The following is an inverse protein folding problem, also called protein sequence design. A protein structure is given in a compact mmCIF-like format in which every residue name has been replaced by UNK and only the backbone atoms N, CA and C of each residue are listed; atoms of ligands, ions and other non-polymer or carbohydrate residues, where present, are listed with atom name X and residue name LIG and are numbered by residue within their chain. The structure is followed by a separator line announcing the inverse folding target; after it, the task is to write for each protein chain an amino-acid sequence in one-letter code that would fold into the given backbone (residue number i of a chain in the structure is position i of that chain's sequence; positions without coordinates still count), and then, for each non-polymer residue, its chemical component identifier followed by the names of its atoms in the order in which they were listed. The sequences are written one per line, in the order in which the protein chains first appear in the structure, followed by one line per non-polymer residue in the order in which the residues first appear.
data_IF_903582135169
#
_entry.id   IF_903582135169
#
_cell.length_a   1.000
_cell.length_b   1.000
_cell.length_c   1.000
_cell.angle_alpha   90.00
_cell.angle_beta   90.00
_cell.angle_gamma   90.00
#
_symmetry.space_group_name_H-M   'P 1'
#
loop_
_entity.id
_entity.type
_entity.pdbx_description
1 polymer ?
#
# COMPACT_ATOMS: atom_id res chain seq x y z
N UNK A 1 51.89 1.47 52.08
CA UNK A 1 50.92 2.06 53.12
C UNK A 1 49.86 3.20 51.78
N UNK A 2 48.51 3.14 51.39
CA UNK A 2 48.14 1.71 51.90
C UNK A 2 47.20 1.67 50.13
N UNK A 3 46.56 0.12 49.87
CA UNK A 3 45.95 0.01 49.10
C UNK A 3 44.46 0.60 48.51
N UNK A 4 43.97 0.68 47.60
CA UNK A 4 42.78 0.91 47.69
C UNK A 4 42.02 -0.06 47.03
N UNK A 5 40.99 -0.65 47.77
CA UNK A 5 40.37 -2.12 47.17
C UNK A 5 39.55 -1.64 45.89
N UNK A 6 39.77 -2.65 45.22
CA UNK A 6 38.91 -3.02 44.09
C UNK A 6 37.69 -4.16 44.79
N UNK A 7 36.78 -3.05 45.15
CA UNK A 7 35.60 -3.60 45.51
C UNK A 7 34.55 -4.26 43.98
N UNK A 8 35.40 -5.72 44.77
CA UNK A 8 34.59 -6.92 43.48
C UNK A 8 33.24 -6.64 43.39
N UNK A 9 32.76 -6.15 42.59
CA UNK A 9 30.98 -6.09 42.91
C UNK A 9 30.53 -7.42 42.33
N UNK A 10 30.20 -8.30 43.02
CA UNK A 10 29.48 -9.60 43.40
C UNK A 10 28.82 -9.94 41.76
N UNK A 11 29.17 -10.90 41.27
CA UNK A 11 28.31 -11.41 40.31
C UNK A 11 26.58 -11.22 40.19
N UNK A 12 26.50 -11.55 41.41
CA UNK A 12 24.91 -11.19 42.23
C UNK A 12 24.65 -9.41 42.21
N UNK A 13 25.27 -8.85 42.08
CA UNK A 13 24.63 -7.19 42.09
C UNK A 13 24.91 -6.98 40.44
N UNK A 14 25.92 -7.81 39.80
CA UNK A 14 25.75 -7.33 38.01
C UNK A 14 24.89 -7.92 37.83
N UNK A 15 24.09 -8.92 37.94
CA UNK A 15 22.78 -9.87 37.55
C UNK A 15 21.60 -9.70 37.64
N UNK A 16 21.64 -8.19 38.97
CA UNK A 16 20.69 -7.90 40.10
C UNK A 16 20.35 -6.71 39.04
N UNK A 17 21.59 -6.11 38.64
CA UNK A 17 21.15 -4.34 37.57
C UNK A 17 20.78 -4.86 36.48
N UNK A 18 21.34 -5.85 35.90
CA UNK A 18 21.17 -6.26 34.66
C UNK A 18 19.56 -6.64 34.96
N UNK A 19 19.15 -7.51 35.64
CA UNK A 19 17.92 -7.96 35.95
C UNK A 19 16.93 -6.27 36.22
N UNK A 20 17.11 -5.69 37.12
CA UNK A 20 16.43 -4.30 37.37
C UNK A 20 16.48 -3.60 36.03
N UNK A 21 17.39 -3.07 35.03
CA UNK A 21 17.27 -2.84 33.41
C UNK A 21 16.31 -3.58 32.60
N UNK A 22 16.62 -4.77 33.26
CA UNK A 22 15.23 -5.61 32.56
C UNK A 22 13.98 -6.00 32.42
N UNK A 23 13.53 -5.37 33.80
CA UNK A 23 12.52 -5.54 34.39
C UNK A 23 11.47 -3.65 34.95
N UNK A 24 11.73 -3.26 33.58
CA UNK A 24 10.35 -2.89 33.07
C UNK A 24 10.44 -1.87 32.11
N UNK A 25 10.47 -2.97 31.40
CA UNK A 25 10.30 -2.44 30.00
C UNK A 25 8.75 -2.23 29.95
N UNK A 26 8.41 -1.39 30.27
CA UNK A 26 6.90 -0.67 30.72
C UNK A 26 6.24 -0.98 28.79
N UNK A 27 5.17 -1.77 28.80
CA UNK A 27 4.46 -1.94 27.19
C UNK A 27 3.88 -0.33 26.93
N UNK A 28 4.50 -0.07 26.60
CA UNK A 28 4.55 1.46 26.15
C UNK A 28 3.74 1.55 25.20
N UNK A 29 2.72 2.01 24.79
CA UNK A 29 1.71 2.02 23.92
C UNK A 29 1.97 2.07 22.54
N UNK A 30 1.31 1.80 21.38
CA UNK A 30 1.82 1.53 20.80
C UNK A 30 1.04 2.64 19.54
N UNK A 31 0.01 3.21 20.36
CA UNK A 31 -0.62 4.12 20.01
C UNK A 31 -0.13 5.71 20.23
N UNK A 32 -0.13 5.89 21.42
CA UNK A 32 0.94 6.77 22.13
C UNK A 32 2.02 7.05 23.00
N UNK A 33 2.63 7.88 22.51
CA UNK A 33 3.80 7.91 24.12
C UNK A 33 4.21 9.54 24.06
N UNK A 34 4.24 10.01 25.29
CA UNK A 34 4.68 11.77 25.69
C UNK A 34 6.21 11.83 24.91
N UNK A 35 7.02 11.22 25.64
CA UNK A 35 8.09 11.18 24.77
C UNK A 35 8.51 11.51 22.95
N UNK A 36 7.43 10.69 22.38
CA UNK A 36 7.58 10.70 20.83
C UNK A 36 6.79 11.76 19.95
N UNK A 37 5.63 12.69 21.23
CA UNK A 37 4.39 13.13 20.46
C UNK A 37 5.03 14.64 19.41
N UNK A 38 5.94 15.34 19.68
CA UNK A 38 6.42 16.57 18.80
C UNK A 38 6.93 15.36 17.90
N UNK A 39 8.02 14.25 17.69
CA UNK A 39 8.30 13.49 16.60
C UNK A 39 7.32 13.26 15.65
N UNK A 40 6.02 12.48 16.55
CA UNK A 40 5.24 11.50 15.45
C UNK A 40 3.93 12.77 14.97
N UNK A 41 3.69 14.19 15.56
CA UNK A 41 3.30 15.11 14.69
C UNK A 41 3.86 15.71 13.54
N UNK A 42 5.44 16.00 13.43
CA UNK A 42 5.96 16.43 12.61
C UNK A 42 6.31 15.18 12.08
N UNK A 43 6.24 13.95 11.74
CA UNK A 43 6.17 13.30 10.73
C UNK A 43 4.76 12.55 10.15
N UNK A 44 3.84 12.41 11.15
CA UNK A 44 2.24 12.81 10.57
C UNK A 44 2.44 14.13 9.31
N UNK A 45 2.32 15.33 9.99
CA UNK A 45 2.41 16.19 8.89
C UNK A 45 2.69 16.27 7.44
N UNK A 46 4.48 15.52 7.83
CA UNK A 46 5.07 15.32 6.38
C UNK A 46 4.89 14.32 5.77
N UNK A 47 4.09 13.54 6.28
CA UNK A 47 3.67 12.29 5.98
C UNK A 47 2.16 12.43 5.20
N UNK A 48 1.77 13.17 5.53
CA UNK A 48 0.22 13.64 5.44
C UNK A 48 0.38 14.72 4.40
N UNK A 49 0.68 15.44 4.09
CA UNK A 49 0.97 15.76 2.39
C UNK A 49 1.16 14.72 1.83
N UNK A 50 2.22 14.26 2.02
CA UNK A 50 3.54 13.60 0.57
C UNK A 50 1.56 12.38 0.47
N UNK A 51 0.90 11.56 1.12
CA UNK A 51 -0.13 11.17 1.48
C UNK A 51 -1.39 11.30 0.57
N UNK A 52 -1.36 12.70 0.04
CA UNK A 52 -2.71 13.27 -0.74
C UNK A 52 -1.92 12.95 -1.87
N UNK A 53 -1.66 13.16 -3.02
CA UNK A 53 -1.12 12.97 -3.85
C UNK A 53 -0.97 11.40 -4.75
N UNK A 54 -0.33 10.92 -3.33
CA UNK A 54 -0.33 9.28 -3.32
C UNK A 54 -1.90 8.64 -3.98
N UNK A 55 -2.64 9.10 -2.98
CA UNK A 55 -4.29 8.57 -2.35
C UNK A 55 -4.95 9.32 -4.22
N UNK A 56 -4.77 10.32 -4.19
CA UNK A 56 -5.70 11.31 -5.21
C UNK A 56 -5.30 10.05 -6.96
N UNK A 57 -4.49 10.12 -7.10
CA UNK A 57 -3.85 9.16 -8.30
C UNK A 57 -4.01 8.07 -7.58
N UNK A 58 -4.22 7.16 -6.79
CA UNK A 58 -4.73 5.82 -6.88
C UNK A 58 -5.93 5.50 -7.61
N UNK A 59 -6.86 6.60 -6.49
CA UNK A 59 -8.43 6.94 -6.55
C UNK A 59 -8.48 7.12 -7.99
N UNK A 60 -7.90 8.16 -8.63
CA UNK A 60 -8.09 8.12 -10.21
C UNK A 60 -8.56 7.16 -10.90
N UNK A 61 -7.36 6.10 -10.44
CA UNK A 61 -6.56 5.06 -11.86
C UNK A 61 -7.57 4.18 -11.09
N UNK A 62 -8.48 4.17 -9.70
CA UNK A 62 -9.22 3.15 -9.35
C UNK A 62 -10.50 3.58 -10.49
N UNK A 63 -11.31 4.65 -10.82
CA UNK A 63 -12.08 5.17 -11.05
C UNK A 63 -13.11 5.83 -10.46
N UNK A 64 -12.60 5.94 -8.85
CA UNK A 64 -13.57 6.38 -7.38
C UNK A 64 -13.74 7.78 -7.78
N UNK A 65 -14.12 8.88 -6.87
CA UNK A 65 -14.10 9.90 -6.54
C UNK A 65 -12.93 9.99 -5.73
N UNK A 66 -12.18 10.94 -5.91
CA UNK A 66 -11.35 11.42 -4.72
C UNK A 66 -11.36 11.95 -3.83
N UNK A 67 -12.80 12.43 -3.35
CA UNK A 67 -13.38 12.41 -2.01
C UNK A 67 -13.36 11.61 -1.42
N UNK A 68 -13.48 10.38 -2.13
CA UNK A 68 -14.54 9.07 -1.25
C UNK A 68 -12.86 8.29 -1.03
N UNK A 69 -12.15 8.29 -2.22
CA UNK A 69 -11.05 7.47 -1.57
C UNK A 69 -9.69 8.62 -0.24
N UNK A 70 -9.87 9.69 -0.10
CA UNK A 70 -9.29 10.29 0.63
C UNK A 70 -9.95 9.98 1.94
N UNK A 71 -11.51 10.41 2.23
CA UNK A 71 -12.07 10.08 2.98
C UNK A 71 -11.77 8.56 3.60
N UNK A 72 -11.89 7.47 3.03
CA UNK A 72 -11.59 5.77 2.93
C UNK A 72 -9.63 6.42 3.84
N UNK A 73 -8.81 7.01 3.38
CA UNK A 73 -7.48 7.27 4.06
C UNK A 73 -7.68 7.73 5.06
N UNK A 74 -8.49 8.82 5.55
CA UNK A 74 -8.56 9.48 7.15
C UNK A 74 -9.78 8.41 7.70
N UNK A 75 -10.42 7.49 7.59
CA UNK A 75 -10.75 6.96 8.08
C UNK A 75 -10.10 5.55 8.70
N UNK A 76 -9.65 5.22 7.84
CA UNK A 76 -8.30 3.85 8.07
C UNK A 76 -7.36 4.93 9.23
N UNK A 77 -6.71 5.65 9.04
CA UNK A 77 -5.54 5.91 9.49
C UNK A 77 -6.08 6.48 11.37
N UNK A 78 -7.45 6.74 11.70
CA UNK A 78 -8.37 7.00 12.80
C UNK A 78 -8.72 5.42 13.44
N UNK A 79 -8.97 4.49 12.59
CA UNK A 79 -9.20 2.92 12.87
C UNK A 79 -7.81 2.34 12.84
N UNK A 80 -6.91 2.62 12.46
CA UNK A 80 -5.60 2.53 12.91
C UNK A 80 -4.86 2.70 13.92
N UNK A 81 -5.05 4.10 14.77
CA UNK A 81 -4.74 4.24 15.71
C UNK A 81 -5.43 4.02 16.50
N UNK A 82 -6.74 4.14 16.99
CA UNK A 82 -7.81 3.63 17.94
C UNK A 82 -7.48 1.91 18.45
N UNK A 83 -7.08 1.00 17.25
CA UNK A 83 -6.61 0.03 17.17
C UNK A 83 -5.12 -0.43 17.94
N UNK A 84 -4.43 0.39 17.33
CA UNK A 84 -3.36 0.44 18.83
C UNK A 84 -3.09 0.50 19.89
N UNK A 85 -4.92 0.89 20.40
CA UNK A 85 -4.74 0.95 22.09
C UNK A 85 -4.74 0.02 22.33
N UNK A 86 -5.32 -1.23 21.62
CA UNK A 86 -6.10 -2.41 22.33
C UNK A 86 -5.19 -3.63 21.66
N UNK A 87 -5.15 -3.85 20.32
CA UNK A 87 -4.29 -4.87 19.23
C UNK A 87 -3.44 -4.25 18.60
N UNK A 88 -2.26 -3.90 19.10
CA UNK A 88 -1.28 -3.06 18.06
C UNK A 88 -1.03 -4.10 17.12
N UNK A 89 -0.89 -4.00 15.99
CA UNK A 89 -0.81 -4.77 15.01
C UNK A 89 0.99 -4.11 14.45
N UNK A 90 1.29 -3.10 13.96
CA UNK A 90 2.44 -2.44 13.68
C UNK A 90 2.69 -0.67 14.12
N UNK A 91 3.45 -0.54 14.06
CA UNK A 91 3.41 0.58 15.24
C UNK A 91 3.94 2.11 14.26
N UNK A 92 4.03 2.15 12.82
CA UNK A 92 4.38 3.17 12.12
C UNK A 92 3.55 3.33 10.81
N UNK A 93 2.75 1.82 10.71
CA UNK A 93 2.25 1.39 9.31
C UNK A 93 0.99 2.95 9.23
N UNK A 94 1.31 3.22 7.70
CA UNK A 94 0.40 4.33 7.53
C UNK A 94 -0.83 3.51 6.34
N UNK A 95 -1.74 3.65 7.33
CA UNK A 95 -2.76 3.37 6.00
C UNK A 95 -2.87 3.98 4.54
N UNK A 96 -3.29 3.22 3.44
CA UNK A 96 -3.57 4.06 2.63
C UNK A 96 -4.95 3.11 1.42
N UNK A 97 -5.03 4.16 0.04
CA UNK A 97 -5.58 3.08 -0.63
C UNK A 97 -4.79 1.99 -1.39
N UNK A 98 -5.24 0.43 -1.46
CA UNK A 98 -4.31 0.10 -1.72
C UNK A 98 -3.94 0.06 -3.58
N UNK A 99 -2.56 0.66 -3.57
CA UNK A 99 -2.39 1.04 -5.45
C UNK A 99 -1.81 -0.46 -6.04
N UNK A 100 -2.37 -1.48 -5.33
CA UNK A 100 -2.12 -2.79 -5.98
C UNK A 100 -3.27 -3.38 -6.76
N UNK A 101 -4.70 -2.95 -5.95
CA UNK A 101 -5.85 -3.09 -6.19
C UNK A 101 -6.48 -2.20 -7.16
N UNK A 102 -5.63 -1.19 -7.41
CA UNK A 102 -6.63 0.26 -8.27
C UNK A 102 -6.67 -0.19 -9.30
N UNK A 103 -6.05 -0.84 -10.32
CA UNK A 103 -6.52 -1.52 -11.72
C UNK A 103 -8.13 -2.43 -11.45
N UNK A 104 -8.10 -3.21 -10.64
CA UNK A 104 -9.08 -4.14 -10.38
C UNK A 104 -10.31 -3.38 -9.60
N UNK A 105 -10.00 -2.53 -8.82
CA UNK A 105 -11.14 -1.80 -8.22
C UNK A 105 -11.98 -0.63 -10.13
N UNK A 106 -11.10 -0.22 -10.60
CA UNK A 106 -11.39 0.17 -12.00
C UNK A 106 -12.30 -0.68 -12.79
N UNK A 107 -12.02 -2.20 -12.81
CA UNK A 107 -12.75 -3.26 -13.23
C UNK A 107 -13.62 -3.37 -12.23
N UNK A 108 -14.14 -3.20 -11.31
CA UNK A 108 -15.37 -3.15 -10.51
C UNK A 108 -16.17 -2.28 -10.97
N UNK A 109 -15.83 -1.24 -10.91
CA UNK A 109 -16.76 -0.03 -10.91
C UNK A 109 -17.62 0.32 -12.83
N UNK A 110 -16.87 -0.61 -14.17
CA UNK A 110 -16.83 -0.43 -14.84
C UNK A 110 -18.23 -1.64 -15.30
N UNK A 111 -17.45 -2.91 -14.19
CA UNK A 111 -18.12 -4.09 -14.55
C UNK A 111 -19.34 -3.97 -13.52
N UNK A 112 -19.63 -3.51 -12.39
CA UNK A 112 -20.82 -3.56 -11.39
C UNK A 112 -21.55 -2.27 -11.34
N UNK A 113 -20.97 -1.34 -11.73
CA UNK A 113 -21.22 0.51 -10.92
C UNK A 113 -20.82 0.85 -9.60
N UNK A 114 -20.71 2.40 -9.98
CA UNK A 114 -20.16 2.79 -8.55
C UNK A 114 -20.87 2.52 -7.29
N UNK A 115 -22.23 2.61 -7.84
CA UNK A 115 -23.57 2.53 -7.04
C UNK A 115 -23.30 0.93 -5.96
N UNK A 116 -22.72 0.15 -6.85
CA UNK A 116 -22.27 -1.31 -6.11
C UNK A 116 -21.67 -1.28 -5.45
N UNK A 117 -20.52 -0.54 -6.05
CA UNK A 117 -19.24 -1.19 -5.22
C UNK A 117 -18.80 -1.16 -3.93
N UNK A 118 -19.50 -0.03 -3.30
CA UNK A 118 -19.64 0.03 -1.60
C UNK A 118 -20.05 -1.48 -0.98
N UNK A 119 -21.09 -2.13 -1.47
CA UNK A 119 -21.80 -3.15 -1.19
C UNK A 119 -20.27 -4.43 -1.46
N UNK A 120 -19.89 -4.53 -2.65
CA UNK A 120 -18.17 -5.31 -3.34
C UNK A 120 -17.39 -5.41 -2.15
N UNK A 121 -17.09 -3.73 -2.03
CA UNK A 121 -16.43 -3.55 -0.42
C UNK A 121 -16.91 -3.94 0.81
N UNK A 122 -17.61 -3.63 1.08
CA UNK A 122 -18.75 -4.55 2.54
C UNK A 122 -18.17 -5.78 2.30
N UNK A 123 -18.32 -6.63 0.99
CA UNK A 123 -18.10 -8.12 1.45
C UNK A 123 -17.01 -8.65 1.32
N UNK A 124 -16.03 -7.99 0.47
CA UNK A 124 -14.59 -8.52 0.63
C UNK A 124 -14.09 -8.23 1.88
N UNK A 125 -14.63 -7.27 2.86
CA UNK A 125 -14.15 -6.95 4.13
C UNK A 125 -14.94 -7.78 5.20
N UNK A 126 -15.75 -8.35 4.93
CA UNK A 126 -16.11 -9.56 5.60
C UNK A 126 -15.66 -10.44 5.34
N UNK A 127 -14.91 -11.29 4.19
CA UNK A 127 -14.32 -11.77 3.93
C UNK A 127 -12.70 -12.02 4.74
N UNK A 128 -12.33 -11.12 4.42
CA UNK A 128 -11.26 -10.44 5.23
C UNK A 128 -11.33 -10.65 6.95
N UNK A 129 -12.23 -10.64 7.11
CA UNK A 129 -12.98 -10.70 8.66
C UNK A 129 -13.22 -11.97 9.06
N UNK A 130 -13.10 -12.37 8.00
CA UNK A 130 -13.22 -14.63 8.22
C UNK A 130 -11.89 -15.31 8.36
N UNK A 131 -10.85 -14.55 7.22
CA UNK A 131 -9.47 -14.68 6.76
C UNK A 131 -8.85 -14.44 8.17
N UNK A 132 -8.71 -13.22 9.18
CA UNK A 132 -8.93 -12.66 10.26
C UNK A 132 -8.98 -13.41 11.58
N UNK A 133 -10.75 -13.97 11.43
CA UNK A 133 -10.70 -14.83 12.79
C UNK A 133 -9.80 -16.04 12.88
N UNK A 134 -9.94 -16.65 11.79
CA UNK A 134 -9.37 -17.99 11.30
C UNK A 134 -7.91 -18.44 11.09
N UNK A 135 -6.93 -17.25 11.84
CA UNK A 135 -5.35 -16.61 11.38
C UNK A 135 -5.46 -17.37 9.75
N UNK A 136 -5.82 -17.28 8.68
CA UNK A 136 -5.83 -17.84 7.54
C UNK A 136 -4.61 -17.07 6.68
N UNK A 137 -4.24 -16.20 7.17
CA UNK A 137 -3.02 -14.78 6.38
C UNK A 137 -2.05 -16.31 6.37
N UNK A 138 -1.56 -16.90 7.38
CA UNK A 138 -1.13 -17.71 7.39
C UNK A 138 -0.61 -18.99 6.39
N UNK A 139 -1.89 -19.06 5.97
CA UNK A 139 -1.64 -20.00 5.03
C UNK A 139 -1.34 -19.48 3.39
N UNK A 140 -2.34 -18.28 3.32
CA UNK A 140 -1.86 -17.83 1.84
C UNK A 140 -0.76 -17.31 1.75
N UNK A 141 0.22 -16.58 2.66
CA UNK A 141 1.60 -16.94 2.50
C UNK A 141 2.33 -17.77 2.03
N UNK A 142 2.47 -18.64 2.56
CA UNK A 142 2.71 -20.52 2.09
C UNK A 142 2.64 -20.67 0.72
N UNK A 143 1.21 -20.40 0.38
CA UNK A 143 1.13 -20.59 -1.19
C UNK A 143 0.98 -19.54 -2.21
N UNK A 144 2.13 -18.51 -1.62
CA UNK A 144 2.40 -17.38 -3.10
C UNK A 144 4.11 -17.11 -2.60
N UNK A 145 4.61 -18.02 -3.67
CA UNK A 145 6.29 -17.60 -3.38
C UNK A 145 6.39 -15.83 -3.82
N UNK A 146 7.57 -15.22 -3.16
CA UNK A 146 7.65 -14.09 -2.79
C UNK A 146 8.11 -13.08 -4.30
N UNK A 147 8.66 -14.27 -5.33
CA UNK A 147 9.16 -13.88 -6.60
C UNK A 147 7.76 -13.82 -7.56
N UNK A 148 6.60 -14.70 -7.38
CA UNK A 148 5.44 -13.91 -7.78
C UNK A 148 4.88 -12.57 -7.54
N UNK A 149 4.96 -12.54 -5.94
CA UNK A 149 4.45 -11.03 -5.75
C UNK A 149 5.64 -9.96 -6.30
N UNK A 150 6.66 -10.33 -6.78
CA UNK A 150 7.21 -8.97 -7.08
C UNK A 150 6.97 -8.86 -8.43
N UNK A 151 6.56 -10.10 -8.91
CA UNK A 151 5.76 -9.85 -10.40
C UNK A 151 4.59 -9.41 -10.83
N UNK A 152 3.95 -9.61 -9.70
CA UNK A 152 2.43 -8.97 -9.49
C UNK A 152 2.33 -7.16 -9.11
N UNK A 153 3.36 -7.19 -8.35
CA UNK A 153 3.75 -5.37 -8.33
C UNK A 153 4.13 -5.14 -9.54
N UNK A 154 5.35 -5.60 -10.50
CA UNK A 154 6.00 -5.08 -11.60
C UNK A 154 4.65 -4.64 -12.41
N UNK A 155 4.00 -6.03 -13.00
CA UNK A 155 2.90 -5.82 -13.43
C UNK A 155 1.59 -4.86 -13.26
N UNK A 156 1.47 -4.65 -11.95
CA UNK A 156 0.56 -3.57 -11.24
C UNK A 156 1.46 -1.86 -11.52
N UNK A 157 3.14 -1.69 -11.44
CA UNK A 157 3.77 -0.30 -11.60
C UNK A 157 3.80 -0.25 -13.10
N UNK A 158 4.08 -1.54 -13.80
CA UNK A 158 3.26 -1.10 -15.24
C UNK A 158 2.22 -0.18 -15.94
N UNK A 159 1.00 -0.75 -14.98
CA UNK A 159 -0.40 -0.02 -15.42
C UNK A 159 -0.17 1.48 -14.64
N UNK A 160 0.03 1.46 -14.04
CA UNK A 160 0.33 2.81 -12.64
C UNK A 160 1.43 3.72 -14.25
N UNK A 161 2.17 3.39 -14.34
CA UNK A 161 3.46 3.86 -15.01
C UNK A 161 2.62 4.80 -16.53
N UNK A 162 1.75 3.64 -17.02
CA UNK A 162 1.61 3.74 -18.44
C UNK A 162 0.02 4.85 -18.50
N UNK A 163 -1.00 4.58 -17.75
CA UNK A 163 -1.79 5.28 -16.86
C UNK A 163 -1.71 6.91 -16.69
N UNK A 164 -0.87 6.69 -16.19
CA UNK A 164 -0.60 8.25 -16.01
C UNK A 164 0.49 9.16 -16.81
N UNK A 165 1.10 8.12 -17.90
CA UNK A 165 1.84 9.07 -18.42
C UNK A 165 0.99 10.16 -19.75
N UNK A 166 -0.35 9.52 -19.79
CA UNK A 166 -1.42 11.10 -20.45
C UNK A 166 -1.31 12.09 -19.88
N UNK A 167 -1.24 11.99 -18.33
CA UNK A 167 -1.15 13.32 -17.88
C UNK A 167 0.14 14.38 -18.17
N UNK A 168 1.09 13.79 -18.47
CA UNK A 168 2.11 14.20 -18.62
C UNK A 168 2.19 15.05 -20.05
N UNK A 169 1.57 15.29 -21.20
CA UNK A 169 0.90 15.65 -22.26
C UNK A 169 0.06 16.00 -22.52
N UNK A 170 -1.20 16.11 -21.15
CA UNK A 170 -2.78 16.26 -21.34
C UNK A 170 -2.59 17.87 -21.79
N UNK A 171 -3.45 18.17 -22.39
CA UNK A 171 -3.26 20.07 -23.08
C UNK A 171 -4.76 20.60 -22.15
N UNK A 172 -4.81 21.20 -21.51
CA UNK A 172 -5.85 22.55 -20.79
C UNK A 172 -7.11 22.24 -21.62
N UNK A 173 -8.52 21.99 -20.69
CA UNK A 173 -9.63 21.76 -21.84
C UNK A 173 -10.26 22.81 -22.69
N UNK A 174 -9.50 24.21 -22.68
CA UNK A 174 -9.74 25.19 -23.16
C UNK A 174 -9.04 25.40 -24.22
N UNK A 175 -7.79 24.67 -24.88
CA UNK A 175 -7.26 24.62 -25.69
C UNK A 175 -7.46 23.53 -26.58
N UNK A 176 -8.24 24.17 -27.69
CA UNK A 176 -8.61 23.40 -28.47
C UNK A 176 -7.15 22.24 -29.25
N UNK A 177 -7.44 21.11 -29.26
CA UNK A 177 -6.15 20.23 -29.77
C UNK A 177 -6.40 20.80 -31.36
N UNK A 178 -4.92 20.72 -32.20
CA UNK A 178 -4.81 20.77 -33.65
C UNK A 178 -5.13 19.76 -33.93
N UNK A 179 -5.26 19.13 -34.98
CA UNK A 179 -5.30 17.95 -36.01
C UNK A 179 -4.06 17.13 -35.35
N UNK A 180 -3.15 17.65 -35.35
CA UNK A 180 -1.83 17.02 -35.39
C UNK A 180 -1.83 16.53 -33.83
N UNK A 181 -1.23 15.61 -33.34
CA UNK A 181 -0.64 15.00 -31.81
C UNK A 181 0.31 16.15 -31.53
N UNK A 182 1.54 16.56 -32.01
CA UNK A 182 2.30 16.97 -32.09
C UNK A 182 2.30 18.61 -32.00
N UNK A 183 1.86 19.28 -31.16
CA UNK A 183 1.92 20.64 -31.37
C UNK A 183 2.42 21.54 -30.20
N UNK A 184 2.87 22.85 -30.80
CA UNK A 184 3.36 23.61 -29.38
C UNK A 184 3.34 23.06 -27.92
N UNK A 185 1.41 23.28 -27.88
CA UNK A 185 1.51 23.83 -26.53
C UNK A 185 1.71 22.24 -25.79
N UNK A 186 1.63 20.82 -26.48
CA UNK A 186 1.82 19.62 -26.10
C UNK A 186 3.31 19.43 -25.43
N UNK A 187 4.04 20.05 -26.39
CA UNK A 187 5.78 19.96 -26.84
C UNK A 187 6.29 20.37 -25.36
N UNK A 188 5.72 21.86 -24.99
CA UNK A 188 5.75 22.81 -23.95
C UNK A 188 5.54 21.65 -22.69
N UNK A 189 4.17 20.97 -22.44
CA UNK A 189 3.45 20.29 -21.38
C UNK A 189 4.57 18.75 -21.17
N UNK A 190 5.02 18.57 -22.57
CA UNK A 190 5.84 17.30 -22.40
C UNK A 190 7.27 17.91 -21.71
N UNK A 191 7.53 18.74 -21.79
CA UNK A 191 8.77 19.83 -21.15
C UNK A 191 9.19 20.05 -19.89
N UNK A 192 7.73 20.63 -19.36
CA UNK A 192 7.28 20.67 -18.20
C UNK A 192 7.71 19.37 -17.10
N UNK A 193 6.84 18.54 -17.92
CA UNK A 193 6.87 17.26 -17.18
C UNK A 193 7.91 16.61 -17.31
N UNK A 194 8.41 16.50 -18.21
CA UNK A 194 10.18 15.41 -18.38
C UNK A 194 10.93 16.57 -17.22
N UNK A 195 11.39 17.94 -17.39
CA UNK A 195 12.40 18.77 -16.56
C UNK A 195 11.53 18.53 -15.09
N UNK A 196 9.68 18.17 -15.01
CA UNK A 196 9.49 17.75 -13.41
C UNK A 196 9.73 16.75 -13.02
N UNK A 197 10.29 15.45 -13.96
CA UNK A 197 10.70 14.13 -13.54
C UNK A 197 12.16 13.99 -13.17
N UNK A 198 12.63 14.79 -13.74
CA UNK A 198 14.29 15.06 -13.81
C UNK A 198 14.61 15.35 -12.12
N UNK A 199 13.91 16.67 -12.04
CA UNK A 199 13.84 17.38 -10.67
C UNK A 199 14.12 16.34 -10.14
N UNK A 200 12.40 15.94 -9.67
CA UNK A 200 11.77 15.27 -8.93
C UNK A 200 13.13 13.76 -8.60
N UNK A 201 13.14 12.92 -9.97
CA UNK A 201 14.45 11.77 -9.57
C UNK A 201 15.54 11.91 -8.99
N UNK A 202 16.00 13.53 -8.94
CA UNK A 202 17.48 13.87 -8.52
C UNK A 202 17.02 14.79 -7.22
N UNK A 203 15.86 15.06 -7.19
CA UNK A 203 15.85 15.39 -5.32
C UNK A 203 15.61 13.79 -4.65
N UNK A 204 15.24 12.80 -5.35
CA UNK A 204 14.48 11.53 -4.44
C UNK A 204 16.09 10.46 -4.13
N UNK A 205 16.74 10.47 -5.55
CA UNK A 205 17.86 9.73 -5.09
C UNK A 205 18.99 10.63 -4.09
N UNK A 206 18.88 12.07 -3.85
CA UNK A 206 19.54 12.75 -3.06
C UNK A 206 18.94 13.17 -1.80
N UNK A 207 17.36 12.38 -1.64
CA UNK A 207 16.74 13.20 -0.04
C UNK A 207 16.35 11.53 0.14
N UNK A 208 16.37 10.68 -0.41
CA UNK A 208 15.14 9.08 0.33
C UNK A 208 15.97 8.88 1.57
N UNK A 209 16.78 9.18 1.68
CA UNK A 209 17.48 8.47 3.06
C UNK A 209 17.25 9.24 4.18
N UNK A 210 17.20 10.81 4.17
CA UNK A 210 17.37 11.54 5.41
C UNK A 210 15.68 12.15 5.38
N UNK A 211 15.03 12.80 4.39
CA UNK A 211 13.97 13.29 4.00
C UNK A 211 13.03 13.10 2.78
N UNK A 212 12.61 12.12 2.79
CA UNK A 212 11.65 11.11 1.47
C UNK A 212 10.71 12.09 1.07
N UNK A 213 10.38 12.97 1.57
CA UNK A 213 8.89 13.99 0.96
C UNK A 213 9.58 15.31 0.90
N UNK A 214 10.47 15.57 0.95
CA UNK A 214 11.46 16.54 0.12
C UNK A 214 10.93 16.57 -1.36
N UNK A 215 10.92 15.63 -2.36
CA UNK A 215 11.27 15.66 -4.17
C UNK A 215 9.58 15.51 -4.15
N UNK A 216 8.57 15.09 -3.47
CA UNK A 216 7.08 15.52 -3.30
C UNK A 216 6.62 16.47 -3.12
N UNK A 217 7.10 17.32 -1.94
CA UNK A 217 6.91 19.14 -1.88
C UNK A 217 7.32 19.73 -2.77
N UNK A 218 8.14 19.29 -3.18
CA UNK A 218 9.39 20.67 -4.35
C UNK A 218 8.23 20.42 -5.79
N UNK A 219 8.22 19.18 -6.15
CA UNK A 219 7.11 18.69 -7.52
C UNK A 219 5.98 19.62 -7.02
N UNK A 220 5.32 19.41 -6.17
CA UNK A 220 4.14 19.90 -5.79
C UNK A 220 3.79 21.28 -5.83
N UNK A 221 4.64 21.80 -4.86
CA UNK A 221 4.64 22.98 -4.66
C UNK A 221 5.44 24.06 -5.89
N UNK A 222 6.45 23.47 -6.31
CA UNK A 222 6.85 24.19 -7.55
C UNK A 222 6.13 24.22 -9.06
N UNK A 223 5.03 23.50 -8.77
CA UNK A 223 3.77 22.82 -9.88
C UNK A 223 2.89 23.97 -9.70
N UNK A 224 2.67 23.91 -8.40
CA UNK A 224 1.32 25.10 -8.33
C UNK A 224 2.15 26.30 -8.10
N UNK A 225 3.17 27.10 -8.07
CA UNK A 225 3.76 28.37 -8.71
C UNK A 225 4.17 28.36 -9.95
N UNK A 226 4.04 27.19 -10.61
CA UNK A 226 4.67 27.56 -12.08
C UNK A 226 3.06 27.94 -12.94
N UNK A 227 1.94 26.77 -12.06
CA UNK A 227 1.03 27.04 -13.00
C UNK A 227 0.07 28.66 -12.51
N UNK A 228 1.29 29.39 -11.98
CA UNK A 228 0.65 31.15 -11.83
C UNK A 228 0.82 31.57 -13.32
N UNK A 229 2.14 31.41 -13.49
CA UNK A 229 2.50 31.58 -15.02
C UNK A 229 2.08 30.87 -16.06
N UNK A 230 1.74 30.10 -16.29
CA UNK A 230 1.80 28.68 -17.19
C UNK A 230 0.39 28.20 -17.24
N UNK A 231 -0.85 27.75 -18.30
CA UNK A 231 -1.94 27.49 -18.42
C UNK A 231 -1.49 26.01 -18.10
N UNK A 232 -1.59 25.10 -17.26
CA UNK A 232 -1.24 24.05 -17.14
C UNK A 232 -3.19 22.90 -16.71
N UNK A 233 -2.98 21.89 -17.28
CA UNK A 233 -4.21 20.95 -16.49
C UNK A 233 -4.41 21.11 -14.93
N UNK A 234 -4.92 20.97 -14.90
CA UNK A 234 -5.49 20.91 -13.08
C UNK A 234 -6.00 19.92 -12.88
N UNK A 235 -6.23 19.25 -11.56
CA UNK A 235 -6.85 18.49 -11.20
C UNK A 235 -8.54 19.14 -11.27
N UNK A 236 -9.59 18.36 -11.00
CA UNK A 236 -10.83 18.27 -11.16
C UNK A 236 -10.98 17.45 -10.16
N UNK A 237 -12.05 17.64 -8.78
CA UNK A 237 -12.38 17.46 -8.26
C UNK A 237 -13.68 17.22 -7.68
N UNK A 238 -14.89 16.14 -8.23
CA UNK A 238 -16.26 16.02 -7.72
C UNK A 238 -16.38 16.05 -6.48
N UNK A 239 -17.19 16.89 -5.83
CA UNK A 239 -17.54 17.45 -4.70
C UNK A 239 -19.00 15.98 -4.66
N UNK A 240 -18.53 14.62 -4.10
CA UNK A 240 -19.56 13.84 -3.79
C UNK A 240 -20.40 14.22 -2.07
N UNK A 241 -21.37 14.04 -2.25
CA UNK A 241 -21.52 14.37 -0.51
C UNK A 241 -21.01 12.85 0.40
N UNK A 242 -20.72 12.94 1.49
CA UNK A 242 -20.10 11.74 1.73
C UNK A 242 -21.41 11.27 3.08
N UNK A 243 -21.92 10.55 2.60
CA UNK A 243 -23.54 10.19 3.46
C UNK A 243 -22.90 9.28 3.71
N UNK A 244 -23.76 8.28 4.89
CA UNK A 244 -23.38 7.32 5.44
C UNK A 244 -24.64 6.45 5.24
N UNK A 245 -24.45 5.61 4.63
CA UNK A 245 -25.40 4.11 3.66
C UNK A 245 -25.53 3.17 3.93
N UNK A 246 -26.21 2.08 3.90
CA UNK A 246 -26.15 1.17 4.17
C UNK A 246 -25.85 0.33 2.65
N UNK A 247 -24.60 -0.22 2.50
CA UNK A 247 -24.08 -1.23 1.45
C UNK A 247 -25.70 -1.96 0.96
N UNK A 248 -26.02 -1.48 0.42
CA UNK A 248 -27.03 -2.53 -0.29
C UNK A 248 -26.55 -2.43 -1.94
N UNK A 249 -26.96 -3.75 -2.46
CA UNK A 249 -26.21 -4.23 -3.74
C UNK A 249 -27.51 -3.66 -4.90
N UNK A 250 -27.31 -2.80 -5.64
CA UNK A 250 -28.68 -2.27 -6.68
C UNK A 250 -28.94 -3.62 -7.94
N UNK A 251 -28.47 -4.72 -7.74
CA UNK A 251 -28.60 -5.67 -8.99
C UNK A 251 -29.37 -6.78 -8.02
N UNK A 252 -30.05 -7.51 -9.07
CA UNK A 252 -31.34 -8.48 -8.44
C UNK A 252 -30.51 -9.98 -9.49
N UNK A 253 -29.95 -9.75 -10.77
CA UNK A 253 -29.61 -10.84 -11.10
C UNK A 253 -28.56 -12.13 -10.58
N UNK A 254 -28.91 -12.84 -10.41
CA UNK A 254 -28.21 -14.51 -10.09
C UNK A 254 -26.57 -14.73 -10.28
N UNK A 255 -26.59 -14.31 -11.39
CA UNK A 255 -24.85 -14.17 -12.17
C UNK A 255 -24.30 -13.40 -11.38
N UNK A 256 -24.74 -12.27 -11.68
CA UNK A 256 -23.96 -11.00 -11.28
C UNK A 256 -23.41 -10.98 -9.31
N UNK A 257 -24.76 -12.23 -8.76
CA UNK A 257 -23.97 -12.62 -7.62
C UNK A 257 -23.09 -13.41 -7.34
N UNK A 258 -22.96 -14.09 -8.19
CA UNK A 258 -21.87 -15.09 -8.88
C UNK A 258 -20.33 -13.99 -8.84
N UNK A 259 -20.29 -13.40 -9.45
CA UNK A 259 -19.49 -12.38 -9.85
C UNK A 259 -19.10 -11.65 -8.78
N UNK A 260 -20.36 -10.99 -8.72
CA UNK A 260 -19.43 -9.81 -7.18
C UNK A 260 -18.95 -11.19 -6.04
N UNK A 261 -19.46 -12.09 -5.79
CA UNK A 261 -18.80 -12.73 -4.63
C UNK A 261 -17.47 -13.40 -5.07
N UNK A 262 -17.19 -13.79 -6.36
CA UNK A 262 -16.06 -14.49 -6.66
C UNK A 262 -14.87 -12.87 -6.59
N UNK A 263 -15.69 -11.82 -7.34
CA UNK A 263 -14.69 -10.57 -7.49
C UNK A 263 -14.17 -9.99 -5.49
N UNK A 264 -15.29 -10.37 -5.13
CA UNK A 264 -15.02 -9.86 -3.71
C UNK A 264 -13.93 -10.87 -2.81
N UNK A 265 -13.90 -11.88 -3.13
CA UNK A 265 -13.39 -13.05 -3.03
C UNK A 265 -11.57 -13.02 -3.41
N UNK A 266 -11.70 -12.87 -4.67
CA UNK A 266 -10.41 -12.14 -4.95
C UNK A 266 -9.78 -10.71 -4.28
N UNK A 267 -10.50 -9.74 -4.34
CA UNK A 267 -10.11 -8.47 -3.67
C UNK A 267 -9.24 -8.95 -1.97
N UNK A 268 -10.07 -9.94 -1.44
CA UNK A 268 -9.81 -9.97 0.40
C UNK A 268 -8.64 -10.76 0.22
N UNK A 269 -8.38 -11.96 -0.74
CA UNK A 269 -7.15 -12.66 -0.83
C UNK A 269 -5.85 -11.83 -1.08
N UNK A 270 -5.89 -10.59 -2.24
CA UNK A 270 -4.74 -9.50 -2.52
C UNK A 270 -4.84 -8.88 -1.43
N UNK A 271 -5.85 -8.45 -0.76
CA UNK A 271 -5.33 -7.63 0.38
C UNK A 271 -4.84 -7.93 1.56
N UNK A 272 -5.20 -9.12 2.03
CA UNK A 272 -4.55 -9.93 3.13
C UNK A 272 -2.89 -10.45 2.62
N UNK A 273 -3.04 -10.68 1.26
CA UNK A 273 -1.49 -10.84 0.89
C UNK A 273 -0.93 -9.94 0.98
N UNK A 274 -0.86 -8.32 0.58
CA UNK A 274 -0.23 -7.47 0.13
C UNK A 274 -0.11 -6.91 2.45
N UNK A 275 -1.06 -6.45 2.32
CA UNK A 275 -1.33 -6.07 3.98
C UNK A 275 0.43 -7.08 5.32
N UNK A 276 -0.22 -8.27 4.73
CA UNK A 276 0.86 -9.05 5.46
C UNK A 276 2.26 -8.86 4.93
N UNK A 277 2.46 -8.77 3.97
CA UNK A 277 4.14 -8.63 3.31
C UNK A 277 4.13 -7.05 3.77
N UNK A 278 3.18 -5.98 3.50
CA UNK A 278 3.82 -4.63 4.03
C UNK A 278 3.85 -4.77 5.46
N UNK A 279 2.85 -5.34 6.44
CA UNK A 279 3.44 -5.15 7.67
C UNK A 279 4.68 -6.29 7.83
N UNK A 280 5.16 -7.03 7.29
CA UNK A 280 7.02 -7.73 7.28
C UNK A 280 7.93 -6.53 7.09
N UNK A 281 7.57 -5.52 6.05
CA UNK A 281 8.36 -4.97 5.30
C UNK A 281 8.36 -3.55 6.70
N UNK A 282 7.21 -3.09 7.22
CA UNK A 282 6.77 -2.02 8.03
C UNK A 282 7.92 -2.34 9.20
N UNK A 283 8.16 -3.64 9.69
CA UNK A 283 8.55 -4.09 10.80
C UNK A 283 10.51 -3.96 11.03
N UNK A 284 10.25 -4.21 9.92
CA UNK A 284 12.09 -4.32 9.30
C UNK A 284 12.44 -2.81 9.73
N UNK A 285 11.87 -1.76 9.15
CA UNK A 285 11.90 -0.09 9.05
C UNK A 285 11.38 0.21 10.47
N UNK A 286 11.12 -0.29 11.81
CA UNK A 286 10.55 -0.02 12.57
C UNK A 286 11.64 0.88 13.64
N UNK A 287 11.73 2.04 14.09
CA UNK A 287 13.39 2.40 14.93
C UNK A 287 13.22 2.17 15.97
N UNK A 288 12.62 1.21 16.53
CA UNK A 288 12.72 0.22 17.56
C UNK A 288 12.54 -1.25 17.74
N UNK A 289 12.93 -1.46 16.40
CA UNK A 289 12.82 -3.21 16.11
C UNK A 289 11.92 -3.78 16.57
N UNK A 290 10.77 -3.02 16.93
CA UNK A 290 9.92 -4.06 17.75
C UNK A 290 9.04 -5.41 16.68
N UNK A 291 8.65 -6.01 17.25
CA UNK A 291 7.68 -7.29 16.25
C UNK A 291 6.31 -6.73 16.15
N UNK A 292 5.95 -6.82 14.98
CA UNK A 292 4.67 -6.73 14.57
C UNK A 292 4.00 -7.80 14.11
N UNK A 293 2.53 -7.99 15.07
CA UNK A 293 1.21 -8.80 14.95
C UNK A 293 0.53 -8.61 13.41
N UNK A 294 0.93 -9.44 12.46
CA UNK A 294 0.07 -9.27 11.32
C UNK A 294 -1.53 -9.55 11.51
N UNK A 295 -1.62 -10.19 12.26
CA UNK A 295 -3.02 -10.71 12.42
C UNK A 295 -4.50 -9.29 13.24
N UNK A 296 -3.24 -8.90 13.96
CA UNK A 296 -4.03 -7.17 14.44
C UNK A 296 -3.60 -6.30 13.32
N UNK A 297 -2.72 -6.52 12.34
CA UNK A 297 -2.88 -5.38 11.67
C UNK A 297 -4.25 -5.73 10.48
N UNK A 298 -3.94 -6.95 10.41
CA UNK A 298 -5.41 -7.43 9.17
C UNK A 298 -6.67 -7.13 10.10
N UNK A 299 -6.96 -7.07 11.87
CA UNK A 299 -7.51 -6.03 12.26
C UNK A 299 -8.55 -5.32 12.37
N UNK A 300 -7.32 -4.33 11.98
CA UNK A 300 -7.63 -2.32 11.70
C UNK A 300 -7.62 -2.35 10.17
N UNK A 301 -7.40 -3.06 9.41
CA UNK A 301 -7.71 -2.98 7.80
C UNK A 301 -9.38 -3.69 7.57
N UNK A 302 -9.08 -4.67 8.11
CA UNK A 302 -10.91 -5.19 7.83
C UNK A 302 -12.01 -4.22 8.61
N UNK A 303 -11.39 -4.01 9.83
CA UNK A 303 -12.67 -2.89 10.56
C UNK A 303 -12.64 -1.38 9.54
N UNK A 304 -11.49 -0.88 9.42
CA UNK A 304 -11.14 0.56 8.50
C UNK A 304 -12.27 0.03 6.72
N UNK A 305 -12.02 -1.17 6.26
CA UNK A 305 -12.69 -1.36 5.02
C UNK A 305 -14.44 -1.86 5.20
N UNK A 306 -14.72 -2.15 6.35
CA UNK A 306 -16.03 -2.72 6.64
C UNK A 306 -16.86 -1.53 7.05
N UNK A 307 -15.80 -0.37 8.08
CA UNK A 307 -16.18 1.15 7.91
C UNK A 307 -16.45 2.29 6.53
N UNK A 308 -15.75 2.08 5.84
CA UNK A 308 -15.48 2.82 4.78
C UNK A 308 -16.39 2.83 3.58
N UNK A 309 -17.46 1.31 3.12
CA UNK A 309 -18.45 0.74 2.78
C UNK A 309 -19.56 1.69 2.98
N UNK A 310 -19.55 1.73 4.53
CA UNK A 310 -20.94 2.73 4.41
C UNK A 310 -21.02 4.44 4.12
N UNK A 311 -19.92 4.61 3.61
CA UNK A 311 -19.87 6.11 2.57
C UNK A 311 -19.31 5.95 1.00
N UNK A 312 -19.92 4.64 0.88
CA UNK A 312 -19.01 4.38 -1.03
C UNK A 312 -17.66 4.18 -1.12
N UNK A 313 -17.03 4.19 0.49
CA UNK A 313 -15.15 3.94 0.19
C UNK A 313 -14.67 2.79 -0.38
N UNK A 314 -13.15 2.55 -0.15
CA UNK A 314 -12.31 1.77 -1.37
C UNK A 314 -11.90 1.06 -0.01
N UNK A 315 -11.14 -0.24 -0.41
CA UNK A 315 -10.19 -0.43 0.12
C UNK A 315 -8.83 -0.35 0.51
N UNK A 316 -8.45 -0.65 1.92
CA UNK A 316 -7.31 0.27 2.21
C UNK A 316 -6.27 -1.13 2.71
N UNK A 317 -5.06 -0.66 3.11
CA UNK A 317 -3.93 -0.94 3.24
C UNK A 317 -2.60 -0.37 4.12
N UNK A 318 -1.80 -0.52 5.13
CA UNK A 318 -0.83 -0.14 5.12
C UNK A 318 0.18 -0.01 3.77
N UNK A 319 0.30 1.41 3.48
CA UNK A 319 1.34 1.37 2.39
C UNK A 319 2.65 1.64 2.63
N UNK A 320 3.49 0.84 2.38
CA UNK A 320 4.83 0.54 2.40
C UNK A 320 5.36 1.76 2.20
N UNK A 321 5.15 2.54 1.44
CA UNK A 321 5.93 3.94 0.53
C UNK A 321 5.75 5.04 1.22
N UNK A 322 4.03 5.51 2.30
CA UNK A 322 3.60 6.07 3.00
C UNK A 322 4.63 5.41 4.26
N UNK A 323 4.53 4.32 4.77
CA UNK A 323 5.14 4.43 5.83
C UNK A 323 6.63 3.85 6.30
N UNK A 324 7.37 4.32 5.09
CA UNK A 324 8.79 4.86 4.84
C UNK A 324 9.19 6.16 5.09
N UNK A 325 7.80 7.01 4.43
CA UNK A 325 8.05 8.30 4.80
C UNK A 325 7.68 8.62 5.91
N UNK A 326 6.93 7.90 6.97
CA UNK A 326 6.70 8.16 8.12
C UNK A 326 7.88 7.88 9.11
N UNK A 327 7.77 6.72 8.81
CA UNK A 327 9.05 6.32 9.47
C UNK A 327 10.22 7.63 9.51
N UNK A 328 10.59 7.79 8.14
CA UNK A 328 12.18 8.83 7.47
C UNK A 328 11.38 10.07 8.19
N UNK A 329 10.53 10.38 8.37
CA UNK A 329 9.70 11.72 9.17
C UNK A 329 10.43 11.81 10.39
N UNK A 330 10.20 10.65 11.28
CA UNK A 330 10.77 10.47 12.41
C UNK A 330 9.77 9.74 13.47
N UNK A 331 8.70 8.99 12.71
CA UNK A 331 7.72 8.68 13.24
C UNK A 331 7.99 7.16 14.33
N UNK A 332 7.56 7.15 15.14
CA UNK A 332 7.63 6.31 16.72
C UNK A 332 6.14 5.25 16.99
N UNK A 333 5.23 5.83 17.11
CA UNK A 333 3.82 5.44 17.16
C UNK A 333 2.87 5.75 16.53
N UNK A 334 1.75 5.10 16.43
CA UNK A 334 0.74 5.25 15.43
C UNK A 334 -0.09 6.49 15.63
N UNK A 335 0.60 7.33 17.04
CA UNK A 335 0.05 9.10 17.13
C UNK A 335 0.40 10.06 15.31
N UNK A 336 1.26 9.36 14.96
CA UNK A 336 2.03 10.23 13.67
C UNK A 336 0.67 10.08 12.68
N UNK A 337 -0.06 8.18 12.53
CA UNK A 337 -0.77 8.13 12.27
C UNK A 337 -2.28 8.65 11.81
N UNK A 338 -2.45 9.15 13.49
CA UNK A 338 -3.66 10.01 13.82
C UNK A 338 -3.62 11.21 12.77
N UNK A 339 -2.52 11.94 13.05
CA UNK A 339 -2.07 13.40 12.34
C UNK A 339 -2.11 13.38 11.12
N UNK A 340 -1.61 12.24 10.52
CA UNK A 340 -1.72 11.54 8.89
C UNK A 340 -3.58 11.86 8.49
N UNK A 341 -4.07 11.25 9.49
CA UNK A 341 -5.66 10.53 9.33
C UNK A 341 -6.30 12.58 9.26
N UNK A 342 -6.00 13.19 10.34
CA UNK A 342 -6.16 14.71 10.33
C UNK A 342 -5.72 15.29 9.27
N UNK A 343 -4.99 15.74 8.71
CA UNK A 343 -4.16 15.97 7.20
C UNK A 343 -5.28 16.02 6.06
N UNK A 344 -5.24 14.39 6.21
CA UNK A 344 -6.46 13.47 4.99
C UNK A 344 -7.88 14.44 5.21
N UNK A 345 -8.17 14.69 6.49
CA UNK A 345 -9.15 14.87 7.06
C UNK A 345 -9.44 16.65 6.48
N UNK A 346 -8.88 17.09 6.72
CA UNK A 346 -8.85 18.70 6.17
C UNK A 346 -8.73 19.07 4.56
N UNK A 347 -8.38 18.29 3.58
CA UNK A 347 -8.64 18.47 2.59
C UNK A 347 -9.85 17.18 1.87
N UNK A 348 -10.45 16.45 2.62
CA UNK A 348 -11.84 15.93 2.56
C UNK A 348 -12.61 16.59 3.00
N UNK A 349 -12.61 18.13 3.90
CA UNK A 349 -13.57 18.92 3.79
C UNK A 349 -13.52 20.13 3.28
N UNK A 350 -12.12 20.32 2.28
CA UNK A 350 -12.11 21.24 1.16
C UNK A 350 -11.28 21.07 0.41
N UNK A 351 -12.52 20.30 -0.25
CA UNK A 351 -11.43 19.67 -1.50
C UNK A 351 -11.03 20.93 -2.63
N UNK A 352 -11.60 21.86 -2.84
CA UNK A 352 -11.06 23.17 -3.35
C UNK A 352 -9.52 22.88 -3.46
N UNK A 353 -9.22 23.02 -2.48
CA UNK A 353 -7.59 22.96 -2.38
C UNK A 353 -6.83 21.47 -2.91
N UNK A 354 -7.52 20.89 -3.16
CA UNK A 354 -6.69 19.50 -4.45
C UNK A 354 -7.18 20.15 -6.15
N UNK A 355 -8.03 20.88 -6.22
CA UNK A 355 -8.44 21.68 -7.74
C UNK A 355 -6.63 22.70 -8.11
N UNK A 356 -6.05 23.00 -6.77
CA UNK A 356 -4.97 23.74 -7.14
C UNK A 356 -3.39 22.63 -7.43
N UNK A 357 -4.04 21.07 -7.64
CA UNK A 357 -2.87 20.38 -8.10
C UNK A 357 -2.93 20.35 -9.65
N UNK A 358 -1.53 20.10 -10.17
CA UNK A 358 -1.24 20.25 -11.53
C UNK A 358 -1.51 18.67 -11.83
N UNK A 359 -1.76 18.22 -12.68
CA UNK A 359 -2.55 16.85 -13.43
C UNK A 359 -0.49 16.16 -13.57
N UNK A 360 -0.35 16.74 -13.94
CA UNK A 360 1.70 16.33 -14.09
C UNK A 360 2.55 16.09 -12.84
N UNK A 361 1.81 17.04 -11.80
CA UNK A 361 2.82 16.77 -10.61
C UNK A 361 1.84 15.61 -9.96
N UNK A 362 1.02 14.83 -9.83
CA UNK A 362 0.04 13.68 -9.49
C UNK A 362 0.89 13.11 -10.41
N UNK A 363 1.04 13.08 -11.96
CA UNK A 363 1.26 11.79 -13.30
C UNK A 363 2.81 11.21 -12.69
N UNK A 364 4.01 12.26 -11.89
CA UNK A 364 4.92 12.14 -11.94
C UNK A 364 5.50 11.39 -10.96
N UNK A 365 4.55 11.81 -9.44
CA UNK A 365 4.85 11.26 -8.67
C UNK A 365 3.99 9.47 -8.81
N UNK A 366 2.82 9.35 -9.52
CA UNK A 366 2.45 7.74 -9.60
C UNK A 366 3.77 7.26 -10.56
N UNK A 367 4.09 7.83 -11.56
CA UNK A 367 4.92 7.17 -12.32
C UNK A 367 6.12 6.72 -11.91
N UNK A 368 6.58 7.44 -11.04
CA UNK A 368 7.60 6.83 -10.01
C UNK A 368 7.47 6.37 -9.44
N UNK A 369 6.45 6.02 -8.80
CA UNK A 369 5.31 4.85 -7.64
C UNK A 369 5.60 3.31 -8.59
N UNK A 370 5.13 3.25 -9.41
CA UNK A 370 5.07 2.44 -10.37
C UNK A 370 6.28 1.87 -10.74
N UNK A 371 7.43 2.75 -11.23
CA UNK A 371 8.74 2.29 -11.57
C UNK A 371 9.42 1.45 -10.81
N UNK A 372 8.81 1.77 -9.32
CA UNK A 372 9.88 1.63 -7.90
C UNK A 372 9.26 -0.23 -7.66
N UNK A 373 7.77 -0.18 -8.54
CA UNK A 373 7.49 -1.58 -7.94
C UNK A 373 8.22 -2.19 -9.13
N UNK A 374 8.26 -2.04 -10.78
CA UNK A 374 8.88 -2.76 -11.31
C UNK A 374 10.50 -3.03 -11.47
N UNK A 375 10.93 -1.74 -10.74
CA UNK A 375 12.40 -2.03 -10.11
C UNK A 375 12.77 -3.01 -8.89
N UNK A 376 11.49 -3.48 -8.35
CA UNK A 376 11.39 -4.51 -7.25
C UNK A 376 11.62 -6.23 -7.62
N UNK A 377 11.94 -6.20 -9.25
CA UNK A 377 12.14 -7.52 -9.86
C UNK A 377 13.92 -7.99 -9.50
N UNK A 378 14.32 -6.72 -9.47
CA UNK A 378 15.94 -6.90 -9.23
C UNK A 378 16.75 -7.94 -8.16
N UNK A 379 15.59 -8.10 -6.96
CA UNK A 379 15.53 -8.56 -5.91
C UNK A 379 15.15 -10.04 -6.25
N UNK A 380 14.28 -10.51 -7.02
CA UNK A 380 13.86 -12.20 -7.28
C UNK A 380 15.55 -12.22 -8.14
N UNK A 381 16.58 -11.78 -8.34
CA UNK A 381 17.95 -12.22 -9.36
C UNK A 381 18.55 -13.12 -8.26
N UNK A 382 18.38 -13.12 -6.83
CA UNK A 382 19.11 -13.65 -6.01
C UNK A 382 18.32 -15.00 -5.57
N UNK A 383 17.31 -15.54 -6.38
CA UNK A 383 16.44 -16.44 -6.29
C UNK A 383 16.77 -17.64 -7.34
N UNK A 384 17.56 -16.88 -8.17
CA UNK A 384 17.60 -17.54 -9.58
C UNK A 384 16.98 -17.84 -10.77
N UNK A 385 17.19 -18.40 -11.83
CA UNK A 385 16.50 -18.00 -13.10
C UNK A 385 15.07 -18.35 -13.90
N UNK A 386 14.91 -19.22 -12.61
CA UNK A 386 13.44 -19.50 -13.03
C UNK A 386 12.30 -18.87 -12.19
N UNK A 387 13.28 -18.23 -10.60
CA UNK A 387 11.88 -17.39 -10.27
C UNK A 387 11.68 -15.95 -10.60
N UNK A 388 12.60 -15.73 -11.62
CA UNK A 388 13.10 -14.53 -12.53
C UNK A 388 11.96 -14.45 -13.33
N UNK A 389 12.35 -15.67 -14.30
CA UNK A 389 11.34 -16.04 -15.65
C UNK A 389 9.74 -16.07 -14.96
N UNK A 390 9.28 -16.71 -13.90
CA UNK A 390 8.09 -17.09 -13.24
C UNK A 390 7.84 -15.38 -12.68
N UNK A 391 7.98 -14.36 -12.05
CA UNK A 391 8.31 -13.52 -12.07
C UNK A 391 7.54 -12.32 -13.62
N UNK A 392 8.72 -12.39 -14.13
CA UNK A 392 8.61 -11.37 -15.54
C UNK A 392 7.60 -12.24 -16.01
N UNK A 393 7.08 -13.70 -16.21
CA UNK A 393 5.88 -13.66 -16.50
C UNK A 393 4.11 -13.66 -15.91
N UNK A 394 4.49 -13.44 -14.70
CA UNK A 394 3.47 -12.72 -13.63
C UNK A 394 3.33 -11.71 -14.13
N UNK A 395 4.09 -10.87 -14.06
CA UNK A 395 4.22 -9.15 -14.10
C UNK A 395 3.04 -8.89 -15.61
N UNK A 396 3.79 -9.92 -17.01
CA UNK A 396 3.51 -9.79 -18.11
C UNK A 396 1.72 -10.08 -18.23
N UNK A 397 1.43 -11.60 -17.23
CA UNK A 397 0.20 -11.69 -17.40
C UNK A 397 -0.99 -10.91 -16.70
N UNK A 398 -0.14 -10.13 -15.71
CA UNK A 398 -0.87 -9.14 -14.62
C UNK A 398 -1.63 -7.99 -15.59
N UNK A 399 -0.16 -7.47 -16.41
CA UNK A 399 -0.62 -6.44 -17.13
C UNK A 399 -1.31 -6.47 -18.56
N UNK A 400 -1.46 -7.82 -18.90
CA UNK A 400 -2.73 -8.28 -20.03
C UNK A 400 -3.95 -8.66 -19.76
N UNK A 401 -3.59 -9.52 -18.60
CA UNK A 401 -5.18 -10.75 -18.71
C UNK A 401 -6.13 -9.92 -17.16
N UNK A 402 -5.20 -9.20 -16.31
CA UNK A 402 -6.07 -9.01 -15.11
C UNK A 402 -4.82 -9.30 -13.79
N UNK A 403 -5.08 -8.93 -12.99
CA UNK A 403 -4.21 -9.16 -11.67
C UNK A 403 -4.35 -10.23 -11.09
N UNK A 404 -5.69 -10.65 -10.84
CA UNK A 404 -6.27 -12.17 -10.32
C UNK A 404 -5.88 -13.11 -11.09
N UNK A 405 -6.72 -12.91 -12.83
CA UNK A 405 -6.37 -14.52 -13.82
C UNK A 405 -4.94 -14.32 -13.68
N UNK A 406 -4.17 -12.94 -14.08
CA UNK A 406 -2.42 -13.25 -14.00
C UNK A 406 -1.68 -14.23 -12.70
N UNK A 407 -2.08 -13.62 -11.32
CA UNK A 407 -1.76 -14.49 -10.19
C UNK A 407 -2.06 -15.76 -10.18
N UNK A 408 -3.08 -16.61 -11.15
CA UNK A 408 -3.71 -17.84 -10.96
C UNK A 408 -2.88 -18.76 -11.74
N UNK A 409 -3.09 -17.72 -12.71
CA UNK A 409 -1.91 -18.39 -13.89
C UNK A 409 -0.60 -18.75 -13.63
N UNK A 410 -0.44 -17.64 -13.27
CA UNK A 410 1.07 -18.08 -12.68
C UNK A 410 1.28 -18.76 -11.87
N UNK A 411 0.20 -18.94 -10.94
CA UNK A 411 0.40 -19.62 -9.64
C UNK A 411 0.14 -21.52 -10.19
N UNK A 412 -0.67 -21.43 -11.22
CA UNK A 412 -1.00 -22.92 -11.63
C UNK A 412 0.22 -23.19 -12.55
N UNK A 413 1.08 -22.64 -13.18
CA UNK A 413 2.06 -22.33 -13.86
C UNK A 413 3.81 -23.06 -13.19
N UNK A 414 3.47 -22.17 -12.06
CA UNK A 414 4.09 -22.61 -10.91
C UNK A 414 4.61 -24.07 -9.96
N UNK A 415 2.87 -24.15 -9.63
CA UNK A 415 2.67 -25.22 -9.05
C UNK A 415 2.75 -26.94 -10.23
N UNK A 416 2.31 -26.63 -11.38
CA UNK A 416 2.44 -27.65 -12.63
C UNK A 416 3.99 -27.76 -12.74
N UNK A 417 4.73 -26.67 -12.56
CA UNK A 417 6.53 -27.36 -13.11
C UNK A 417 7.50 -28.24 -11.37
N UNK A 418 6.34 -27.48 -10.57
CA UNK A 418 6.66 -28.07 -9.09
C UNK A 418 6.56 -29.73 -9.14
N UNK A 419 5.30 -29.76 -9.45
CA UNK A 419 5.14 -31.34 -9.91
C UNK A 419 5.27 -31.77 -10.18
N UNK A 420 5.84 -31.34 -11.86
CA UNK A 420 6.73 -32.18 -12.73
C UNK A 420 8.14 -32.45 -12.19
N UNK A 421 9.00 -31.51 -11.39
CA UNK A 421 10.43 -31.51 -11.03
C UNK A 421 9.98 -32.76 -10.29
N UNK A 422 9.06 -32.55 -9.52
CA UNK A 422 9.15 -33.60 -8.18
C UNK A 422 8.69 -35.04 -8.97
N UNK A 423 8.05 -35.00 -9.33
CA UNK A 423 7.54 -36.78 -10.01
C UNK A 423 8.43 -37.07 -11.16
N UNK A 424 8.63 -36.44 -12.13
CA UNK A 424 9.65 -36.78 -13.70
C UNK A 424 11.17 -36.19 -12.87
N UNK A 425 12.15 -35.39 -12.23
CA UNK A 425 13.10 -35.67 -11.72
C UNK A 425 13.83 -36.48 -10.57
N UNK A 426 12.63 -36.04 -9.36
CA UNK A 426 12.69 -36.50 -8.22
C UNK A 426 12.38 -37.47 -7.79
N UNK A 427 11.62 -38.25 -8.91
CA UNK A 427 10.80 -39.49 -8.63
C UNK A 427 9.87 -39.79 -7.43
N UNK A 428 9.28 -38.68 -7.01
CA UNK A 428 8.58 -39.00 -5.99
C UNK A 428 7.15 -39.28 -6.38
N UNK A 429 6.51 -40.22 -5.71
CA UNK A 429 4.80 -40.87 -6.13
C UNK A 429 3.65 -39.18 -6.01
N UNK A 430 3.40 -38.94 -6.87
CA UNK A 430 2.71 -37.83 -7.27
C UNK A 430 1.36 -37.88 -5.75
N UNK A 431 0.94 -38.69 -4.73
CA UNK A 431 0.64 -39.08 -3.78
C UNK A 431 1.43 -38.24 -2.58
N UNK A 432 2.42 -38.73 -2.95
CA UNK A 432 3.45 -38.14 -1.78
C UNK A 432 3.67 -36.93 -1.55
N UNK A 433 4.26 -36.14 -3.32
CA UNK A 433 4.32 -34.28 -3.57
C UNK A 433 3.01 -33.69 -2.44
N UNK A 434 1.77 -34.48 -3.24
CA UNK A 434 0.72 -33.51 -2.35
C UNK A 434 0.57 -33.90 -1.06
N UNK A 435 0.86 -35.22 -0.31
CA UNK A 435 1.32 -35.11 1.25
C UNK A 435 1.88 -34.15 1.69
N UNK A 436 2.98 -34.56 1.49
CA UNK A 436 4.13 -33.55 1.75
C UNK A 436 4.09 -31.88 1.63
N UNK A 437 3.25 -31.67 0.94
CA UNK A 437 3.25 -30.14 0.72
C UNK A 437 2.57 -30.03 1.63
N UNK A 438 0.89 -30.72 1.83
CA UNK A 438 0.13 -30.23 3.14
C UNK A 438 0.66 -30.83 4.22
N UNK A 439 1.02 -31.66 4.72
CA UNK A 439 2.17 -31.77 5.91
C UNK A 439 3.21 -30.75 6.00
N UNK A 440 4.05 -30.06 5.02
CA UNK A 440 4.78 -29.14 5.42
C UNK A 440 3.83 -27.65 5.64
N UNK A 441 2.64 -27.39 5.00
CA UNK A 441 1.79 -26.10 5.18
C UNK A 441 1.44 -26.69 6.52
N UNK A 442 1.16 -27.76 7.69
CA UNK A 442 0.97 -27.66 8.64
C UNK A 442 2.27 -27.61 9.71
N UNK A 443 3.16 -27.96 9.60
CA UNK A 443 4.23 -27.36 10.10
C UNK A 443 5.13 -26.60 10.18
N UNK A 444 4.87 -25.92 9.44
CA UNK A 444 5.29 -24.42 9.39
C UNK A 444 4.52 -23.51 10.45
N UNK A 445 3.29 -24.13 10.17
CA UNK A 445 1.90 -23.22 10.89
C UNK A 445 2.25 -23.07 12.03
N UNK A 446 2.90 -24.24 12.98
CA UNK A 446 2.44 -24.97 14.24
C UNK A 446 4.29 -23.95 15.24
N UNK A 447 4.76 -23.30 14.38
CA UNK A 447 6.55 -23.06 14.51
C UNK A 447 6.43 -20.97 14.99
N UNK A 448 5.41 -20.22 14.30
CA UNK A 448 5.41 -19.00 14.33
C UNK A 448 3.68 -18.81 15.51
#
# INVERSE_FOLDING_TARGET
MPMISQTSISTAERTQRLGLFQKVASIESAAFQAQYAGRDIAAGLITGVMAIPLSVGIAMMSEYPIKVGLATVAFACMIGWINAWFRPGNFIGCPGIAAGLAPVLAMGVASFGMENMAFVIFLTAVMQAIIWKFDWQRYILLAVPAYLVEGLLAGIGLKIALKFLDFTYELPADVVAADMFFNGARIQMMFISLTGLVIFVYLFTKFRYIQPAVPYFVIIGAGVLLAQFVHVPMLHVEDVPLSLALPIPHFDDPLTWVYVFGFAAMLAVIDVIEQVMSNAAIQKIDPLKRECNSNNSLLAIWIANIGSSFFGGMTNLDGLAKSTTNRLAGAYTKFSVLIIGCVVTFFVINPQYLELLPKFAVAIVMMFTGWKMIAGLMHVTHHGPYAMVLAFLTGALVYKVGIFEGLLIAMAVHGAVHYLVDTQVNKVPAKEVVSNYVANLKKISTAS
#
